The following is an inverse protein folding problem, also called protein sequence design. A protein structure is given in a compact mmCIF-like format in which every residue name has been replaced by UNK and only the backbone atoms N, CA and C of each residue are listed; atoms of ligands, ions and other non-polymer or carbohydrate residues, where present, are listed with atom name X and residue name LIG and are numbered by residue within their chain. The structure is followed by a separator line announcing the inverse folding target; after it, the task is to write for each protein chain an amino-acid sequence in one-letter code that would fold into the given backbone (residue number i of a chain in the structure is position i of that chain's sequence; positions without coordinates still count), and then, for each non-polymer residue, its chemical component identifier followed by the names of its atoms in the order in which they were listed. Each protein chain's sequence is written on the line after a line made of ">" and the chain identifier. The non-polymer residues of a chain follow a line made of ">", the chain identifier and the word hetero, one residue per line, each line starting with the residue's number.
data_IF_856313838916
#
_entry.id   IF_856313838916
#
_cell.length_a   1.000
_cell.length_b   1.000
_cell.length_c   1.000
_cell.angle_alpha   90.00
_cell.angle_beta   90.00
_cell.angle_gamma   90.00
#
_symmetry.space_group_name_H-M   'P 1'
#
loop_
_entity.id
_entity.type
_entity.pdbx_description
1 polymer ?
#
# COMPACT_ATOMS: atom_id res chain seq x y z
N UNK A 1 -2.76 14.27 -14.52
CA UNK A 1 -3.71 14.55 -13.35
C UNK A 1 -3.58 13.90 -12.62
N UNK A 2 -3.43 14.41 -11.61
CA UNK A 2 -3.30 13.82 -9.82
C UNK A 2 -5.01 13.57 -9.48
N UNK A 3 -5.04 12.53 -8.69
CA UNK A 3 -6.51 12.68 -8.22
C UNK A 3 -6.15 12.41 -6.89
N UNK A 4 -7.40 12.80 -6.14
CA UNK A 4 -7.40 12.29 -4.95
C UNK A 4 -8.14 11.27 -4.25
N UNK A 5 -8.26 10.26 -3.73
CA UNK A 5 -9.12 8.96 -3.44
C UNK A 5 -9.08 8.06 -2.66
N UNK A 6 -9.89 7.49 -1.89
CA UNK A 6 -9.13 6.57 -0.95
C UNK A 6 -9.06 5.34 -1.67
N UNK A 7 -8.41 4.61 -1.25
CA UNK A 7 -7.65 3.67 -1.36
C UNK A 7 -7.20 2.35 -0.22
N UNK A 8 -6.99 1.40 -0.70
CA UNK A 8 -7.06 0.19 0.41
C UNK A 8 -4.92 -0.16 -0.53
N UNK A 9 -4.06 0.13 0.74
CA UNK A 9 -2.56 0.15 0.20
C UNK A 9 -2.26 -1.19 1.15
N UNK A 10 -1.29 -1.87 0.81
CA UNK A 10 -0.66 -2.90 1.38
C UNK A 10 1.03 -2.04 1.92
N UNK A 11 1.20 -1.82 2.82
CA UNK A 11 2.46 -1.06 2.90
C UNK A 11 3.39 -2.22 3.31
N UNK A 12 4.65 -1.98 3.19
CA UNK A 12 5.88 -2.50 3.59
C UNK A 12 6.71 -1.69 4.43
N UNK A 13 6.65 -1.56 5.89
CA UNK A 13 7.48 -0.85 6.50
C UNK A 13 8.83 -1.76 7.10
N UNK A 14 9.92 -1.10 6.67
CA UNK A 14 11.29 -1.14 7.24
C UNK A 14 11.60 -0.27 8.28
N UNK A 15 12.23 -1.11 9.03
CA UNK A 15 12.67 0.06 10.50
C UNK A 15 11.51 1.27 10.98
N UNK A 16 10.39 0.84 10.88
CA UNK A 16 9.63 1.78 10.94
C UNK A 16 9.05 3.53 10.14
N UNK A 17 9.64 2.76 8.48
CA UNK A 17 9.53 3.63 7.65
C UNK A 17 8.22 3.16 6.77
N UNK A 18 7.90 3.50 6.33
CA UNK A 18 7.65 3.32 4.74
C UNK A 18 8.47 3.04 3.65
N UNK A 19 8.28 2.01 3.21
CA UNK A 19 9.21 1.91 1.99
C UNK A 19 8.36 1.78 0.63
N UNK A 20 7.33 1.04 0.89
CA UNK A 20 6.29 0.56 -0.27
C UNK A 20 5.23 0.84 0.13
N UNK A 21 4.12 1.34 -1.30
CA UNK A 21 2.79 1.05 -1.02
C UNK A 21 2.31 0.71 -2.01
N UNK A 22 1.66 -0.27 -2.37
CA UNK A 22 0.70 -0.74 -3.47
C UNK A 22 -0.81 -0.72 -2.89
N UNK A 23 -1.35 -0.43 -4.25
CA UNK A 23 -2.76 -0.05 -4.26
C UNK A 23 -2.97 -1.79 -4.33
N UNK A 24 -4.70 -2.33 -3.23
CA UNK A 24 -5.11 -3.16 -3.26
C UNK A 24 -6.61 -2.92 -4.01
N UNK A 25 -7.19 -3.96 -4.72
CA UNK A 25 -8.36 -3.30 -5.11
C UNK A 25 -9.41 -3.84 -4.16
N UNK A 26 -9.39 -4.87 -2.96
CA UNK A 26 -10.23 -4.89 -2.08
C UNK A 26 -9.12 -4.92 -0.66
N UNK A 27 -9.41 -4.71 0.81
CA UNK A 27 -9.06 -5.18 1.79
C UNK A 27 -8.83 -6.67 1.82
N UNK A 28 -9.52 -7.41 1.46
CA UNK A 28 -9.47 -8.64 1.29
C UNK A 28 -8.00 -9.18 0.51
N UNK A 29 -8.23 -8.83 -0.36
CA UNK A 29 -6.90 -9.14 -1.45
C UNK A 29 -5.80 -8.47 -0.72
N UNK A 30 -5.83 -7.27 -0.14
CA UNK A 30 -4.48 -6.66 1.19
C UNK A 30 -4.34 -7.63 1.94
N UNK A 31 -5.23 -8.45 2.64
CA UNK A 31 -4.97 -9.24 4.04
C UNK A 31 -4.50 -10.33 3.27
N UNK A 32 -4.61 -10.72 1.92
CA UNK A 32 -3.91 -11.82 1.40
C UNK A 32 -2.54 -11.51 1.04
N UNK A 33 -2.30 -10.80 0.34
CA UNK A 33 -0.90 -10.41 0.16
C UNK A 33 0.01 -9.85 1.60
N UNK A 34 -0.10 -9.62 2.24
CA UNK A 34 0.17 -8.90 3.45
C UNK A 34 0.13 -10.41 4.14
N UNK A 35 -0.24 -11.95 4.09
CA UNK A 35 0.03 -13.03 4.79
C UNK A 35 0.91 -13.62 4.06
N UNK A 36 0.73 -13.48 2.57
CA UNK A 36 1.71 -14.37 1.60
C UNK A 36 2.91 -13.49 1.91
N UNK A 37 3.16 -12.09 2.12
CA UNK A 37 4.23 -11.61 2.33
C UNK A 37 4.95 -11.59 3.48
N UNK A 38 4.46 -12.03 4.93
CA UNK A 38 4.50 -12.22 6.05
C UNK A 38 5.44 -13.94 6.12
N UNK A 39 5.04 -14.49 5.51
CA UNK A 39 5.71 -15.84 5.10
C UNK A 39 7.08 -15.96 5.34
N UNK A 40 7.67 -14.61 4.29
CA UNK A 40 9.12 -14.74 4.14
C UNK A 40 9.33 -13.19 5.23
N UNK A 41 9.08 -13.23 6.23
CA UNK A 41 9.61 -12.53 7.40
C UNK A 41 11.33 -12.33 7.97
N UNK A 42 11.46 -11.00 7.66
CA UNK A 42 12.85 -10.61 8.18
C UNK A 42 12.52 -9.72 9.30
N UNK A 43 13.29 -9.88 10.65
CA UNK A 43 12.65 -9.12 11.78
C UNK A 43 12.72 -7.78 11.63
N UNK A 44 12.94 -6.88 10.71
CA UNK A 44 12.91 -5.51 10.65
C UNK A 44 12.12 -5.60 9.63
N UNK A 45 11.05 -6.11 9.30
CA UNK A 45 10.30 -5.92 7.98
C UNK A 45 8.68 -5.97 8.52
N UNK A 46 7.55 -5.09 8.29
CA UNK A 46 6.42 -4.99 8.73
C UNK A 46 5.46 -4.80 7.15
N UNK A 47 4.82 -5.70 7.42
CA UNK A 47 3.51 -5.48 6.26
C UNK A 47 2.24 -5.46 7.30
N UNK A 48 1.57 -3.69 6.56
CA UNK A 48 0.27 -3.67 7.04
C UNK A 48 -0.49 -3.16 5.60
N UNK A 49 -2.39 -3.52 5.76
CA UNK A 49 -3.23 -2.98 5.07
C UNK A 49 -3.92 -1.87 5.89
N UNK A 50 -3.83 -0.61 5.12
CA UNK A 50 -4.64 0.40 5.15
C UNK A 50 -5.71 1.34 4.32
N UNK A 51 -6.68 1.89 5.19
CA UNK A 51 -7.66 2.09 4.18
C UNK A 51 -7.52 3.69 4.07
N UNK A 52 -6.96 4.76 3.20
CA UNK A 52 -6.68 6.03 3.50
C UNK A 52 -6.64 6.54 2.05
N UNK A 53 -6.79 8.41 2.17
CA UNK A 53 -6.65 8.56 0.89
C UNK A 53 -5.34 8.96 0.46
N UNK A 54 -5.27 8.90 -0.85
CA UNK A 54 -4.16 8.95 -1.66
C UNK A 54 -4.22 9.67 -2.59
N UNK A 55 -3.27 10.49 -3.34
CA UNK A 55 -2.78 11.26 -4.22
C UNK A 55 -2.49 9.77 -5.50
N UNK A 56 -3.36 10.08 -6.44
CA UNK A 56 -3.04 8.62 -7.42
C UNK A 56 -2.48 9.25 -8.33
N UNK A 57 -1.47 8.47 -9.56
CA UNK A 57 -1.70 9.06 -10.89
C UNK A 57 -1.48 7.64 -11.66
N UNK A 58 -2.27 8.02 -12.96
CA UNK A 58 -2.29 6.61 -13.71
C UNK A 58 -1.12 6.79 -14.72
N UNK A 59 -0.34 6.19 -15.18
CA UNK A 59 0.82 5.89 -16.24
C UNK A 59 0.88 4.45 -16.78
N UNK A 60 1.04 4.69 -17.54
CA UNK A 60 0.43 3.79 -18.64
C UNK A 60 -0.51 2.22 -18.44
N UNK A 61 -1.54 3.37 -18.12
CA UNK A 61 -2.66 2.09 -17.89
C UNK A 61 -2.55 1.64 -16.46
N UNK A 62 -1.97 1.93 -15.59
CA UNK A 62 -1.51 0.97 -14.92
C UNK A 62 -1.25 2.43 -13.17
N UNK A 63 -2.70 2.73 -12.51
CA UNK A 63 -2.84 2.95 -10.99
C UNK A 63 -1.81 2.86 -10.12
N UNK A 64 -1.14 4.30 -9.53
CA UNK A 64 -0.36 3.51 -8.55
C UNK A 64 -0.27 5.20 -7.63
N UNK A 65 -0.32 4.97 -6.41
CA UNK A 65 0.37 5.99 -5.47
C UNK A 65 1.46 6.64 -5.48
N UNK A 66 0.43 7.78 -5.37
CA UNK A 66 2.15 8.96 -5.87
C UNK A 66 2.39 9.67 -4.40
N UNK A 67 1.54 9.29 -3.58
CA UNK A 67 1.44 10.13 -1.88
C UNK A 67 0.34 9.52 -1.25
N UNK A 68 0.48 9.18 -0.17
CA UNK A 68 -0.67 8.78 0.45
C UNK A 68 -0.42 9.79 1.31
N UNK A 69 -2.33 10.53 1.92
CA UNK A 69 -2.68 11.00 2.74
C UNK A 69 -2.65 10.69 4.01
N UNK A 70 -2.02 10.54 5.07
CA UNK A 70 -2.36 9.91 6.33
C UNK A 70 -2.80 10.85 7.14
N UNK A 71 -4.03 10.96 7.88
CA UNK A 71 -4.63 11.39 8.67
C UNK A 71 -4.56 11.02 9.94
#
# INVERSE_FOLDING_TARGET
>A
MDMVETVVALLMIVNHEIKEHRIQPTMSDCLKGKRIANREVKNHIEYKCIKSKAEVEIYIGEKSIKKLILE
#
